data_IF_422855350449
#
_entry.id   IF_422855350449
#
_cell.length_a   1.000
_cell.length_b   1.000
_cell.length_c   1.000
_cell.angle_alpha   90.00
_cell.angle_beta   90.00
_cell.angle_gamma   90.00
#
_symmetry.space_group_name_H-M   'P 1'
#
loop_
_entity.id
_entity.type
_entity.pdbx_description
1 polymer ?
#
# COMPACT_ATOMS: atom_id res chain seq x y z
N UNK A 1 -9.28 27.17 -6.06
CA UNK A 1 -8.34 27.44 -5.86
C UNK A 1 -7.44 26.60 -6.05
N UNK A 2 -6.49 27.00 -6.61
CA UNK A 2 -5.61 25.36 -6.79
C UNK A 2 -4.32 25.77 -5.91
N UNK A 3 -3.85 24.25 -5.56
CA UNK A 3 -2.80 24.44 -4.46
C UNK A 3 -1.35 24.60 -5.38
N UNK A 4 -0.53 25.08 -4.37
CA UNK A 4 1.25 25.53 -5.43
C UNK A 4 1.95 24.67 -4.44
N UNK A 5 2.79 23.63 -4.51
CA UNK A 5 3.74 23.66 -3.66
C UNK A 5 4.77 24.31 -4.90
N UNK A 6 5.83 24.58 -3.75
CA UNK A 6 6.95 25.13 -4.76
C UNK A 6 8.53 24.50 -4.32
N UNK A 7 9.00 23.61 -5.15
CA UNK A 7 10.32 24.10 -5.11
C UNK A 7 10.98 23.22 -6.46
N UNK A 8 11.80 24.42 -6.99
CA UNK A 8 13.14 24.08 -7.70
C UNK A 8 12.82 22.97 -8.55
N UNK A 9 12.99 23.30 -10.24
CA UNK A 9 13.28 23.02 -11.13
C UNK A 9 12.33 22.10 -11.93
N UNK A 10 10.52 21.89 -12.06
CA UNK A 10 9.50 21.31 -12.81
C UNK A 10 8.93 22.07 -13.29
N UNK A 11 8.71 21.75 -14.66
CA UNK A 11 7.45 22.48 -15.77
C UNK A 11 5.90 21.77 -15.25
N UNK A 12 5.62 22.75 -14.75
CA UNK A 12 4.54 22.76 -13.97
C UNK A 12 3.11 22.31 -15.17
N UNK A 13 2.78 21.36 -15.18
CA UNK A 13 1.57 20.36 -15.73
C UNK A 13 0.79 20.37 -14.95
N UNK A 14 -0.39 21.74 -14.51
CA UNK A 14 -1.27 21.64 -14.03
C UNK A 14 -1.89 21.02 -14.87
N UNK A 15 -3.17 20.28 -14.12
CA UNK A 15 -4.18 19.46 -14.57
C UNK A 15 -5.53 20.23 -14.20
N UNK A 16 -6.46 20.23 -15.50
CA UNK A 16 -7.64 21.17 -14.89
C UNK A 16 -8.47 19.88 -13.67
N UNK A 17 -8.71 20.17 -12.62
CA UNK A 17 -9.76 19.32 -11.58
C UNK A 17 -10.76 18.98 -12.16
N UNK A 18 -11.19 17.40 -12.26
CA UNK A 18 -12.33 17.05 -12.99
C UNK A 18 -13.89 17.75 -12.91
N UNK A 19 -14.66 18.32 -12.99
CA UNK A 19 -16.10 18.51 -12.86
C UNK A 19 -16.35 17.31 -12.02
N UNK A 20 -16.93 17.65 -10.37
CA UNK A 20 -17.69 16.73 -9.81
C UNK A 20 -17.15 16.64 -8.71
N UNK A 21 -15.47 16.34 -7.98
CA UNK A 21 -15.10 16.13 -6.72
C UNK A 21 -14.57 14.57 -6.75
N UNK A 22 -15.24 14.06 -7.34
CA UNK A 22 -15.02 12.45 -7.18
C UNK A 22 -13.78 12.09 -6.71
N UNK A 23 -12.45 12.89 -6.29
CA UNK A 23 -11.25 12.76 -5.81
C UNK A 23 -11.35 12.57 -4.55
N UNK A 24 -12.62 13.52 -4.42
CA UNK A 24 -12.72 13.37 -2.85
C UNK A 24 -13.60 12.41 -1.96
N UNK A 25 -14.22 11.75 -2.83
CA UNK A 25 -15.16 10.23 -2.57
C UNK A 25 -13.64 9.17 -2.64
N UNK A 26 -13.91 8.61 -1.62
CA UNK A 26 -12.90 7.62 -1.00
C UNK A 26 -12.79 6.77 -2.62
N UNK A 27 -11.34 6.38 -2.98
CA UNK A 27 -11.58 5.11 -3.75
C UNK A 27 -11.44 3.47 -3.55
N UNK A 28 -11.61 3.77 -1.47
CA UNK A 28 -11.95 1.93 -0.90
C UNK A 28 -12.95 1.77 -1.34
N UNK A 29 -14.78 2.55 -1.47
CA UNK A 29 -15.83 2.16 -2.14
C UNK A 29 -15.43 1.27 -3.48
N UNK A 30 -14.78 1.66 -4.36
CA UNK A 30 -14.58 1.15 -5.73
C UNK A 30 -13.88 -0.07 -5.57
N UNK A 31 -12.98 -0.49 -5.38
CA UNK A 31 -12.48 -1.90 -5.12
C UNK A 31 -13.41 -2.95 -4.41
N UNK A 32 -14.21 -2.57 -3.32
CA UNK A 32 -15.20 -3.38 -3.02
C UNK A 32 -16.35 -3.68 -3.54
N UNK A 33 -16.54 -2.64 -4.52
CA UNK A 33 -17.65 -3.54 -5.69
C UNK A 33 -17.62 -4.66 -6.61
N UNK A 34 -18.57 -5.60 -6.38
CA UNK A 34 -18.52 -6.83 -6.88
C UNK A 34 -18.34 -7.22 -8.12
N UNK A 35 -18.57 -6.40 -9.01
CA UNK A 35 -18.82 -6.20 -10.50
C UNK A 35 -17.16 -6.07 -10.72
N UNK A 36 -16.72 -4.85 -10.10
CA UNK A 36 -15.55 -4.51 -10.27
C UNK A 36 -14.24 -5.27 -10.07
N UNK A 37 -15.05 -6.00 -8.64
CA UNK A 37 -13.50 -6.81 -8.20
C UNK A 37 -13.67 -8.01 -8.97
N UNK A 38 -14.13 -8.18 -9.85
CA UNK A 38 -14.66 -9.44 -10.80
C UNK A 38 -14.00 -9.35 -11.91
N UNK A 39 -14.00 -7.93 -12.82
CA UNK A 39 -13.23 -7.37 -13.40
C UNK A 39 -11.58 -7.70 -13.08
N UNK A 40 -11.22 -7.06 -12.09
CA UNK A 40 -10.16 -6.54 -11.55
C UNK A 40 -9.53 -8.16 -11.44
N UNK A 41 -10.04 -9.21 -10.85
CA UNK A 41 -9.53 -10.60 -11.10
C UNK A 41 -9.60 -10.80 -12.20
N UNK A 42 -10.08 -10.45 -13.09
CA UNK A 42 -9.71 -11.28 -14.85
C UNK A 42 -8.78 -10.41 -14.78
N UNK A 43 -8.35 -8.74 -14.73
CA UNK A 43 -7.06 -8.34 -15.35
C UNK A 43 -5.60 -8.50 -15.00
N UNK A 44 -5.85 -9.00 -13.82
CA UNK A 44 -4.69 -9.91 -13.21
C UNK A 44 -4.17 -11.17 -13.65
N UNK A 45 -5.37 -11.70 -14.20
CA UNK A 45 -4.58 -13.16 -14.94
C UNK A 45 -4.46 -12.85 -15.90
N UNK A 46 -5.12 -11.89 -17.24
CA UNK A 46 -4.84 -11.57 -18.87
C UNK A 46 -3.25 -10.50 -18.44
N UNK A 47 -3.03 -10.21 -17.50
CA UNK A 47 -2.14 -9.05 -17.66
C UNK A 47 -2.00 -8.05 -18.46
N UNK A 48 -2.96 -7.64 -18.79
CA UNK A 48 -2.97 -6.73 -19.87
C UNK A 48 -4.08 -5.44 -19.74
N UNK A 49 -4.10 -4.23 -20.22
CA UNK A 49 -4.72 -2.82 -20.52
C UNK A 49 -6.06 -3.70 -20.58
N UNK A 50 -7.35 -3.04 -19.76
CA UNK A 50 -8.07 -3.19 -20.06
C UNK A 50 -9.39 -2.26 -19.81
N UNK A 51 -10.45 -2.14 -20.56
CA UNK A 51 -11.35 -0.41 -20.25
C UNK A 51 -12.48 -1.35 -19.75
N UNK A 52 -12.53 -0.27 -17.86
CA UNK A 52 -13.73 -0.95 -17.20
C UNK A 52 -15.03 0.23 -17.68
N UNK A 53 -15.79 -0.18 -18.22
CA UNK A 53 -17.11 1.06 -18.47
C UNK A 53 -17.38 1.98 -17.19
N UNK A 54 -18.48 2.82 -17.14
CA UNK A 54 -18.83 3.67 -16.36
C UNK A 54 -19.74 2.45 -15.55
N UNK A 55 -19.43 2.53 -14.28
CA UNK A 55 -20.29 1.62 -13.00
C UNK A 55 -21.16 3.05 -12.52
N UNK A 56 -22.64 2.63 -12.83
CA UNK A 56 -23.73 3.62 -13.03
C UNK A 56 -24.04 3.70 -11.20
N UNK A 57 -24.18 2.76 -10.41
CA UNK A 57 -24.34 2.70 -9.34
C UNK A 57 -23.19 3.38 -8.11
N UNK A 58 -21.99 3.71 -8.88
CA UNK A 58 -20.88 4.07 -8.24
C UNK A 58 -20.17 5.49 -8.73
N UNK A 59 -21.49 6.63 -9.97
CA UNK A 59 -21.46 7.43 -10.52
C UNK A 59 -20.08 7.65 -11.23
N UNK A 60 -19.34 6.57 -11.95
CA UNK A 60 -17.82 6.59 -12.17
C UNK A 60 -18.12 6.79 -13.77
N UNK A 61 -16.64 7.75 -14.40
CA UNK A 61 -16.52 7.62 -15.93
C UNK A 61 -15.97 6.44 -16.13
N UNK A 62 -15.99 6.35 -17.80
CA UNK A 62 -15.07 5.04 -18.25
C UNK A 62 -13.93 5.33 -18.11
N UNK A 63 -12.48 3.98 -17.85
CA UNK A 63 -11.54 4.30 -17.18
C UNK A 63 -10.64 2.98 -18.16
N UNK A 64 -9.45 3.46 -18.25
CA UNK A 64 -8.41 2.08 -18.46
C UNK A 64 -8.25 1.67 -17.34
N UNK A 65 -7.45 0.54 -16.76
CA UNK A 65 -6.53 -0.48 -15.99
C UNK A 65 -5.94 -1.33 -16.32
N UNK A 66 -4.83 -1.17 -15.78
CA UNK A 66 -3.46 -1.77 -16.38
C UNK A 66 -2.51 -2.28 -15.10
N UNK A 67 -2.48 -3.60 -14.94
CA UNK A 67 -1.81 -4.14 -13.55
C UNK A 67 -0.23 -4.02 -14.17
N UNK A 68 -0.19 -3.92 -12.87
CA UNK A 68 1.33 -3.48 -12.22
C UNK A 68 1.84 -4.87 -11.97
N UNK A 69 2.66 -5.11 -12.58
CA UNK A 69 3.41 -6.69 -12.71
C UNK A 69 5.03 -6.70 -12.49
N UNK A 70 5.56 -7.25 -11.55
CA UNK A 70 7.19 -7.76 -11.46
C UNK A 70 7.41 -9.01 -11.55
N UNK A 71 7.05 -8.97 -13.08
CA UNK A 71 7.25 -10.95 -13.52
C UNK A 71 6.27 -11.56 -13.68
N UNK A 72 5.97 -12.65 -12.43
CA UNK A 72 4.91 -13.10 -11.85
C UNK A 72 4.33 -12.51 -10.91
N UNK A 73 4.73 -11.81 -9.87
CA UNK A 73 4.30 -10.91 -8.80
C UNK A 73 3.29 -9.85 -8.99
N UNK A 74 2.51 -9.80 -8.75
CA UNK A 74 1.08 -8.51 -9.32
C UNK A 74 1.15 -7.56 -7.55
N UNK A 75 1.93 -6.28 -8.02
CA UNK A 75 2.24 -5.20 -7.05
C UNK A 75 1.20 -4.21 -6.83
N UNK A 76 0.24 -4.29 -7.88
CA UNK A 76 -0.82 -3.45 -8.06
C UNK A 76 -1.91 -2.97 -9.13
N UNK A 77 -2.11 -2.06 -9.26
CA UNK A 77 -2.61 -0.97 -10.30
C UNK A 77 -3.18 -0.28 -10.95
N UNK A 78 -3.02 0.59 -12.29
CA UNK A 78 -2.88 1.85 -12.76
C UNK A 78 -4.54 1.68 -13.29
N UNK A 79 -4.99 3.42 -12.54
CA UNK A 79 -6.39 3.40 -13.29
C UNK A 79 -6.26 5.02 -13.99
N UNK A 80 -6.53 5.22 -14.77
CA UNK A 80 -6.74 6.52 -16.02
C UNK A 80 -7.99 6.60 -16.34
N UNK A 81 -8.53 8.11 -15.87
CA UNK A 81 -9.91 7.99 -16.35
C UNK A 81 -10.23 8.70 -17.64
N UNK A 82 -10.85 8.21 -18.73
CA UNK A 82 -10.98 8.75 -19.43
C UNK A 82 -12.53 9.77 -19.70
N UNK A 83 -11.56 10.82 -19.15
CA UNK A 83 -12.24 12.23 -18.72
C UNK A 83 -12.73 12.81 -20.13
N UNK A 84 -11.80 13.10 -20.77
CA UNK A 84 -11.83 13.74 -22.16
C UNK A 84 -12.05 13.59 -23.64
N UNK A 85 -11.16 12.54 -23.36
CA UNK A 85 -11.36 11.56 -24.71
C UNK A 85 -11.25 10.19 -24.56
N UNK A 86 -11.79 9.19 -24.84
CA UNK A 86 -11.20 7.76 -24.56
C UNK A 86 -9.69 7.58 -24.98
N UNK A 87 -8.60 6.62 -24.16
CA UNK A 87 -7.62 6.28 -24.69
C UNK A 87 -7.57 5.21 -26.24
N UNK A 88 -6.35 5.83 -26.88
CA UNK A 88 -6.71 4.72 -27.78
C UNK A 88 -5.76 3.66 -27.50
N UNK A 89 -5.43 2.48 -28.50
CA UNK A 89 -4.19 1.68 -28.56
C UNK A 89 -3.02 2.23 -28.58
N UNK A 90 -2.64 3.06 -28.75
CA UNK A 90 -1.51 3.71 -28.29
C UNK A 90 -0.66 4.35 -27.44
N UNK A 91 -2.21 4.49 -26.56
CA UNK A 91 -2.28 5.09 -25.11
C UNK A 91 -2.29 3.91 -24.47
N UNK A 92 -2.93 2.90 -24.95
CA UNK A 92 -2.62 1.52 -23.81
C UNK A 92 -0.99 0.81 -23.92
N UNK A 93 -0.50 0.87 -24.80
CA UNK A 93 1.28 0.91 -25.23
C UNK A 93 1.91 1.66 -24.13
N UNK A 94 1.32 2.89 -24.29
CA UNK A 94 2.20 3.58 -23.53
C UNK A 94 1.96 3.55 -21.77
N UNK A 95 0.99 2.99 -21.52
CA UNK A 95 0.49 2.77 -20.16
C UNK A 95 1.08 1.25 -19.49
N UNK A 96 1.12 0.50 -20.58
CA UNK A 96 1.73 -0.93 -20.58
C UNK A 96 3.50 -0.41 -19.75
N UNK A 97 3.84 0.53 -20.94
CA UNK A 97 5.43 0.81 -20.24
C UNK A 97 5.22 1.48 -19.04
N UNK A 98 4.68 2.42 -19.36
CA UNK A 98 4.03 2.89 -18.18
C UNK A 98 4.72 2.31 -16.35
N UNK A 99 3.34 1.19 -16.60
CA UNK A 99 3.36 0.02 -15.38
C UNK A 99 4.48 -0.71 -15.11
N UNK A 100 5.45 -0.79 -16.22
CA UNK A 100 6.35 -1.55 -16.27
C UNK A 100 7.74 -0.83 -15.54
N UNK A 101 7.54 0.37 -15.49
CA UNK A 101 8.63 1.00 -15.16
C UNK A 101 8.13 1.28 -13.40
N UNK A 102 6.86 1.54 -13.19
CA UNK A 102 6.17 1.47 -11.89
C UNK A 102 6.94 0.45 -11.14
N UNK A 103 6.05 -0.88 -12.17
CA UNK A 103 7.04 -2.12 -11.27
C UNK A 103 8.42 -2.17 -10.96
N UNK A 104 8.86 -1.49 -11.50
CA UNK A 104 9.86 -1.85 -11.35
C UNK A 104 10.85 -1.30 -9.90
N UNK A 105 10.40 0.28 -9.86
CA UNK A 105 10.43 1.09 -9.06
C UNK A 105 9.88 0.52 -7.63
N UNK A 106 8.87 -0.06 -8.00
CA UNK A 106 8.13 -0.97 -6.45
C UNK A 106 9.15 -1.98 -6.20
N UNK A 107 9.39 -2.57 -7.14
CA UNK A 107 10.74 -3.62 -6.60
C UNK A 107 11.56 -3.71 -5.86
N UNK A 108 12.02 -2.43 -6.22
CA UNK A 108 13.41 -1.59 -5.28
C UNK A 108 13.06 -1.31 -4.28
N UNK A 109 11.91 -0.71 -3.91
CA UNK A 109 11.42 -0.24 -3.01
C UNK A 109 11.22 -0.85 -1.75
N UNK A 110 10.39 -2.35 -2.20
CA UNK A 110 9.98 -3.52 -1.76
C UNK A 110 10.98 -4.09 -1.24
N UNK A 111 12.34 -4.41 -2.01
CA UNK A 111 13.40 -4.92 -1.74
C UNK A 111 14.49 -4.45 -0.73
N UNK A 112 14.31 -2.57 -0.29
CA UNK A 112 14.90 -1.68 0.25
C UNK A 112 14.11 -2.16 2.03
N UNK A 113 12.70 -2.44 1.67
CA UNK A 113 12.30 -2.19 2.92
C UNK A 113 12.34 -3.50 3.68
N UNK A 114 12.39 -4.79 2.96
CA UNK A 114 12.85 -5.87 3.27
C UNK A 114 13.96 -6.16 4.00
N UNK A 115 14.89 -5.89 3.22
CA UNK A 115 16.61 -5.53 3.87
C UNK A 115 16.60 -4.90 4.74
N UNK A 116 15.58 -3.79 5.36
CA UNK A 116 15.82 -2.88 6.33
C UNK A 116 14.84 -4.23 7.37
N UNK A 117 14.05 -3.93 7.05
CA UNK A 117 13.05 -5.18 8.05
C UNK A 117 13.80 -6.78 8.60
N UNK A 118 14.46 -7.24 7.53
CA UNK A 118 15.49 -8.27 8.26
C UNK A 118 16.53 -7.75 9.14
N UNK A 119 17.39 -6.41 8.84
CA UNK A 119 18.06 -6.15 10.14
C UNK A 119 17.40 -6.07 11.79
N UNK A 120 16.15 -5.09 11.13
CA UNK A 120 15.66 -5.03 12.60
C UNK A 120 14.99 -5.58 13.17
N UNK A 121 14.49 -6.89 12.49
CA UNK A 121 14.68 -8.59 12.77
C UNK A 121 15.76 -8.69 13.55
N UNK A 122 16.28 -9.40 12.37
CA UNK A 122 17.99 -10.18 13.28
C UNK A 122 18.12 -9.31 14.57
N UNK A 123 18.34 -8.09 14.43
CA UNK A 123 18.49 -7.50 16.04
C UNK A 123 17.69 -7.72 17.34
N UNK A 124 16.60 -7.54 16.97
CA UNK A 124 15.18 -8.00 17.81
C UNK A 124 15.64 -10.13 18.06
N UNK A 125 15.76 -10.44 17.52
CA UNK A 125 15.89 -12.28 17.56
C UNK A 125 17.38 -12.31 18.04
N UNK A 126 18.45 -11.65 17.92
CA UNK A 126 19.39 -11.62 18.61
C UNK A 126 19.63 -11.36 19.97
N UNK A 127 18.16 -10.11 20.22
CA UNK A 127 18.31 -9.51 21.66
C UNK A 127 17.35 -10.78 22.40
N UNK A 128 16.26 -11.32 21.81
CA UNK A 128 15.35 -11.97 22.64
C UNK A 128 15.86 -13.45 23.29
N UNK A 129 17.24 -14.14 22.25
CA UNK A 129 18.18 -15.57 22.24
C UNK A 129 18.86 -15.08 23.07
N UNK A 130 19.41 -13.72 23.67
CA UNK A 130 20.67 -13.73 24.33
C UNK A 130 21.97 -14.03 23.41
N UNK A 131 22.25 -13.76 22.33
CA UNK A 131 22.80 -14.06 21.51
C UNK A 131 24.00 -12.51 21.00
N UNK A 132 23.62 -11.57 21.83
CA UNK A 132 24.36 -10.49 21.76
C UNK A 132 25.44 -10.79 23.28
N UNK A 133 26.71 -10.43 22.35
CA UNK A 133 27.92 -10.69 23.61
C UNK A 133 28.17 -9.93 24.75
N UNK A 134 27.57 -8.37 24.35
CA UNK A 134 27.82 -7.23 25.03
C UNK A 134 26.70 -6.54 25.36
N UNK A 135 26.31 -5.61 26.25
CA UNK A 135 25.39 -4.87 26.27
C UNK A 135 25.82 -3.20 25.23
N UNK A 136 27.74 -2.73 25.17
CA UNK A 136 28.23 -2.08 24.69
C UNK A 136 27.58 -2.68 22.76
N UNK A 137 27.79 -3.91 22.44
CA UNK A 137 26.74 -3.76 21.14
C UNK A 137 25.40 -3.86 20.94
N UNK A 138 24.48 -3.58 22.30
CA UNK A 138 22.85 -3.58 22.32
C UNK A 138 22.85 -2.34 22.08
N UNK A 139 23.88 -1.32 22.49
CA UNK A 139 23.39 0.03 22.62
C UNK A 139 24.01 0.35 21.55
N UNK A 140 25.37 0.42 20.90
CA UNK A 140 25.32 0.27 19.31
C UNK A 140 24.40 0.29 18.10
N UNK A 141 24.00 -1.11 18.33
CA UNK A 141 23.04 -1.95 17.29
C UNK A 141 21.54 -0.72 17.44
N UNK A 142 21.17 -0.85 18.55
CA UNK A 142 19.80 0.13 19.23
C UNK A 142 19.96 1.67 18.50
N UNK A 143 21.33 1.98 18.66
CA UNK A 143 21.78 3.09 18.40
C UNK A 143 21.94 3.62 16.51
N UNK A 144 21.96 2.90 16.05
CA UNK A 144 22.18 2.78 14.43
C UNK A 144 20.62 2.28 13.78
N UNK A 145 19.52 1.70 15.07
CA UNK A 145 18.15 1.60 14.49
C UNK A 145 17.35 2.87 14.51
N UNK A 146 17.90 3.54 15.61
CA UNK A 146 17.66 4.96 15.47
C UNK A 146 16.83 4.63 17.32
N UNK A 147 16.74 3.69 17.74
CA UNK A 147 16.40 3.25 19.26
C UNK A 147 16.97 3.64 20.15
N UNK A 148 16.93 4.31 21.50
CA UNK A 148 17.21 4.72 22.51
C UNK A 148 17.28 3.31 23.24
N UNK A 149 18.38 3.03 23.88
CA UNK A 149 18.95 2.01 24.74
C UNK A 149 18.59 2.56 26.34
N UNK A 150 18.76 3.80 26.85
CA UNK A 150 18.24 4.07 27.46
C UNK A 150 16.94 4.67 28.47
N UNK A 151 16.51 4.31 27.06
CA UNK A 151 14.93 4.56 27.52
C UNK A 151 14.21 3.20 27.77
N UNK A 152 13.77 3.14 28.99
CA UNK A 152 12.45 1.79 29.31
C UNK A 152 11.48 1.04 28.21
N UNK A 153 12.11 0.43 27.27
CA UNK A 153 11.22 -0.11 26.03
C UNK A 153 10.57 -1.85 26.62
N UNK A 154 9.04 -1.37 26.37
CA UNK A 154 8.92 -2.90 26.39
C UNK A 154 8.41 -3.39 24.88
N UNK A 155 8.97 -4.77 24.97
CA UNK A 155 8.34 -5.28 23.71
C UNK A 155 6.75 -6.18 23.79
N UNK A 156 5.68 -6.05 23.14
CA UNK A 156 5.18 -6.81 23.28
C UNK A 156 4.96 -7.49 22.04
N UNK A 157 4.48 -9.37 21.87
CA UNK A 157 4.05 -10.00 20.89
C UNK A 157 2.43 -10.19 20.57
N UNK A 158 2.01 -10.02 19.58
CA UNK A 158 0.45 -10.03 19.45
C UNK A 158 0.47 -10.79 18.16
N UNK A 159 0.12 -11.52 18.64
CA UNK A 159 -0.65 -13.02 17.72
C UNK A 159 -2.09 -12.61 17.36
N UNK A 160 -2.75 -13.07 16.07
CA UNK A 160 -3.71 -12.50 15.72
C UNK A 160 -3.98 -14.06 15.32
N UNK A 161 -5.02 -15.02 16.04
CA UNK A 161 -5.58 -15.48 15.94
C UNK A 161 -6.47 -16.06 14.56
N UNK A 162 -5.82 -17.01 14.02
CA UNK A 162 -6.77 -17.60 12.89
C UNK A 162 -6.94 -16.03 11.65
N UNK A 163 -5.98 -15.73 11.55
CA UNK A 163 -5.67 -14.40 10.32
C UNK A 163 -6.45 -14.65 9.00
N UNK A 164 -5.81 -15.87 8.49
CA UNK A 164 -6.20 -16.49 7.47
C UNK A 164 -7.18 -17.19 7.19
N UNK A 165 -7.79 -17.33 8.20
CA UNK A 165 -9.59 -17.35 8.36
C UNK A 165 -10.46 -16.29 8.57
N UNK A 166 -9.99 -15.54 9.21
CA UNK A 166 -10.54 -14.02 9.45
C UNK A 166 -10.68 -13.42 7.75
N UNK A 167 -9.47 -13.72 7.16
CA UNK A 167 -9.53 -12.65 6.06
C UNK A 167 -9.62 -13.58 5.02
N UNK A 168 -10.32 -14.69 5.11
CA UNK A 168 -11.52 -15.51 3.92
C UNK A 168 -12.70 -15.89 4.48
N UNK A 169 -13.13 -15.58 5.54
CA UNK A 169 -14.44 -16.00 6.10
C UNK A 169 -15.34 -14.07 5.76
N UNK A 170 -14.36 -13.15 6.67
CA UNK A 170 -14.82 -12.15 5.94
C UNK A 170 -14.37 -11.20 4.26
N UNK A 171 -14.79 -11.39 3.75
CA UNK A 171 -14.85 -10.63 2.39
C UNK A 171 -14.11 -9.16 3.00
N UNK A 172 -12.85 -9.17 2.76
CA UNK A 172 -11.94 -8.44 4.05
C UNK A 172 -12.83 -6.52 3.82
N UNK A 173 -13.74 -5.99 4.14
CA UNK A 173 -14.29 -4.94 4.05
C UNK A 173 -13.45 -4.12 4.96
N UNK A 174 -12.67 -2.63 4.40
CA UNK A 174 -12.31 -2.19 5.38
C UNK A 174 -12.68 -1.76 6.39
N UNK A 175 -14.14 -1.91 7.35
CA UNK A 175 -14.78 -1.99 8.70
C UNK A 175 -13.58 -2.97 9.48
N UNK A 176 -13.71 -4.37 9.09
CA UNK A 176 -12.55 -5.09 9.68
C UNK A 176 -11.05 -5.13 9.99
N UNK A 177 -10.67 -4.13 9.34
CA UNK A 177 -8.87 -4.01 8.98
C UNK A 177 -9.19 -2.91 10.34
N UNK A 178 -9.79 -2.10 9.74
CA UNK A 178 -10.15 -0.63 10.71
C UNK A 178 -10.25 -1.37 12.54
N UNK A 179 -11.25 -2.40 12.09
CA UNK A 179 -11.23 -2.81 13.42
C UNK A 179 -10.28 -3.63 14.57
N UNK A 180 -9.39 -4.46 13.38
CA UNK A 180 -7.98 -5.06 14.16
C UNK A 180 -7.41 -3.91 14.51
N UNK A 181 -7.03 -2.86 13.11
CA UNK A 181 -6.19 -1.62 13.75
C UNK A 181 -6.23 -0.93 14.80
N UNK A 182 -7.53 -1.26 14.88
CA UNK A 182 -8.29 -0.53 16.52
C UNK A 182 -7.92 -1.20 17.74
N UNK A 183 -8.15 -2.36 17.99
CA UNK A 183 -7.97 -3.61 18.82
C UNK A 183 -6.45 -3.55 19.27
N UNK A 184 -5.71 -3.95 18.26
CA UNK A 184 -4.36 -3.92 18.51
C UNK A 184 -4.05 -2.49 18.91
N UNK A 185 -4.34 -1.15 18.57
CA UNK A 185 -3.64 0.07 19.35
C UNK A 185 -4.43 0.28 21.03
N UNK A 186 -5.42 -0.18 20.87
CA UNK A 186 -5.91 -0.31 22.34
C UNK A 186 -5.44 -1.50 22.76
N UNK A 187 -5.14 -2.39 22.88
CA UNK A 187 -4.07 -3.37 23.23
C UNK A 187 -2.96 -3.12 23.39
N UNK A 188 -1.92 -2.58 22.52
CA UNK A 188 -0.91 -1.60 22.90
C UNK A 188 -1.14 -0.73 24.06
N UNK A 189 -2.21 0.48 23.58
CA UNK A 189 -2.41 1.32 24.89
C UNK A 189 -3.19 1.11 26.49
N UNK A 190 -3.46 -0.05 26.52
CA UNK A 190 -3.78 -0.54 27.50
C UNK A 190 -2.89 -1.53 28.41
N UNK A 191 -1.98 -1.86 28.03
CA UNK A 191 -0.42 -2.33 28.35
C UNK A 191 0.60 -1.05 28.73
N UNK A 192 0.44 -0.09 27.87
CA UNK A 192 1.39 0.93 28.24
C UNK A 192 0.76 1.69 29.38
N UNK A 193 -0.62 1.73 29.29
CA UNK A 193 -1.09 2.92 30.22
C UNK A 193 -1.50 1.93 31.75
N UNK A 194 -1.27 0.77 31.96
CA UNK A 194 -0.99 0.10 33.18
C UNK A 194 -0.18 0.40 34.19
N UNK A 195 0.84 1.10 33.79
CA UNK A 195 1.87 1.61 34.62
C UNK A 195 2.19 2.59 34.63
#
# INVERSE_FOLDING_TARGET
MGWTEKSAGSMSVTYPNPPGGWWESKPERFLDHPTIRKEILQLTSDKKPSRLGPVTELETMSRVVVPVMAGTEHLGYVFVLEVERELQEQDFVTLEQAATIIALEMSKNIAILEARRRVEGNFLDDLFFGQIESEDMISRRAAYLGLDPDLSSMVAVVDIDRLEEYIRHQKANEGSIQKIRRDIRDLIAAVVADR
#
